data_IF_845160740213
#
_entry.id   IF_845160740213
#
_cell.length_a   1.000
_cell.length_b   1.000
_cell.length_c   1.000
_cell.angle_alpha   90.00
_cell.angle_beta   90.00
_cell.angle_gamma   90.00
#
_symmetry.space_group_name_H-M   'P 1'
#
loop_
_entity.id
_entity.type
_entity.pdbx_description
1 polymer ?
#
# COMPACT_ATOMS: atom_id res chain seq x y z
N UNK A 1 2.96 -28.94 -5.94
CA UNK A 1 1.57 -27.31 -6.17
C UNK A 1 2.30 -27.76 -7.82
N UNK A 2 0.51 -27.50 -8.10
CA UNK A 2 0.77 -27.72 -9.89
C UNK A 2 0.99 -26.42 -10.83
N UNK A 3 1.62 -26.62 -12.09
CA UNK A 3 3.04 -25.41 -12.51
C UNK A 3 2.41 -24.33 -13.40
N UNK A 4 0.66 -24.27 -12.62
CA UNK A 4 0.50 -22.82 -13.39
C UNK A 4 1.52 -21.54 -13.50
N UNK A 5 0.75 -20.45 -14.22
CA UNK A 5 1.78 -19.60 -14.49
C UNK A 5 0.84 -18.33 -15.15
N UNK A 6 0.78 -16.99 -15.01
CA UNK A 6 0.25 -16.36 -15.53
C UNK A 6 0.86 -16.01 -17.22
N UNK A 7 0.02 -16.55 -18.40
CA UNK A 7 0.26 -16.26 -19.67
C UNK A 7 0.29 -14.87 -20.46
N UNK A 8 -0.65 -14.28 -20.10
CA UNK A 8 -0.99 -12.97 -20.56
C UNK A 8 -0.74 -11.51 -19.22
N UNK A 9 1.02 -11.17 -19.27
CA UNK A 9 1.20 -10.67 -18.23
C UNK A 9 0.31 -8.87 -18.52
N UNK A 10 -0.03 -8.16 -20.14
CA UNK A 10 -0.26 -6.70 -20.17
C UNK A 10 -1.86 -7.66 -19.66
N UNK A 11 -2.75 -8.27 -20.43
CA UNK A 11 -3.48 -8.13 -19.92
C UNK A 11 -4.26 -7.87 -18.03
N UNK A 12 -3.11 -8.88 -17.31
CA UNK A 12 -3.05 -9.12 -15.91
C UNK A 12 -2.62 -7.45 -15.38
N UNK A 13 -1.57 -7.07 -15.77
CA UNK A 13 -1.46 -5.60 -15.12
C UNK A 13 -2.34 -4.89 -15.37
N UNK A 14 -3.45 -4.66 -17.04
CA UNK A 14 -4.21 -3.88 -16.81
C UNK A 14 -5.37 -3.84 -15.92
N UNK A 15 -5.81 -4.96 -15.76
CA UNK A 15 -6.84 -5.72 -14.59
C UNK A 15 -6.44 -5.27 -13.40
N UNK A 16 -5.13 -5.30 -12.88
CA UNK A 16 -4.45 -4.64 -11.34
C UNK A 16 -4.59 -3.36 -11.74
N UNK A 17 -4.37 -2.68 -12.61
CA UNK A 17 -4.48 -1.34 -12.74
C UNK A 17 -6.13 -0.74 -12.71
N UNK A 18 -7.13 -1.34 -13.25
CA UNK A 18 -8.55 -0.94 -13.25
C UNK A 18 -8.86 -1.50 -11.83
N UNK A 19 -8.67 -2.51 -11.22
CA UNK A 19 -8.97 -3.25 -9.52
C UNK A 19 -8.63 -2.01 -8.90
N UNK A 20 -7.27 -1.34 -9.18
CA UNK A 20 -6.67 -0.26 -8.05
C UNK A 20 -7.52 0.80 -8.07
N UNK A 21 -7.68 1.02 -9.00
CA UNK A 21 -8.70 2.48 -9.12
C UNK A 21 -9.89 2.26 -8.99
N UNK A 22 -10.65 1.51 -9.43
CA UNK A 22 -11.88 1.10 -8.70
C UNK A 22 -11.61 1.23 -7.08
N UNK A 23 -11.18 0.28 -6.80
CA UNK A 23 -10.82 0.30 -5.21
C UNK A 23 -10.24 0.93 -4.39
N UNK A 24 -9.57 1.71 -4.58
CA UNK A 24 -8.62 3.14 -4.08
C UNK A 24 -9.61 3.80 -2.53
N UNK A 25 -10.49 4.20 -2.89
CA UNK A 25 -11.22 4.93 -2.22
C UNK A 25 -12.01 4.28 -0.82
N UNK A 26 -12.80 2.39 -1.54
CA UNK A 26 -12.75 1.46 -0.78
C UNK A 26 -11.74 0.65 0.66
N UNK A 27 -10.40 0.74 -0.25
CA UNK A 27 -9.01 0.28 0.14
C UNK A 27 -8.85 1.59 1.46
N UNK A 28 -8.72 2.36 0.81
CA UNK A 28 -8.65 3.79 1.94
C UNK A 28 -9.37 3.95 3.41
N UNK A 29 -10.93 3.63 3.13
CA UNK A 29 -12.02 4.10 4.28
C UNK A 29 -11.63 2.86 5.00
N UNK A 30 -11.34 1.49 4.43
CA UNK A 30 -11.45 0.35 5.74
C UNK A 30 -10.04 0.06 6.08
N UNK A 31 -8.69 1.09 5.10
CA UNK A 31 -7.65 0.47 6.19
C UNK A 31 -7.46 1.96 6.72
N UNK A 32 -8.38 2.80 7.38
CA UNK A 32 -8.14 4.26 7.93
C UNK A 32 -9.01 3.62 9.12
N UNK A 33 -10.20 2.70 8.83
CA UNK A 33 -10.90 2.87 9.95
C UNK A 33 -10.24 2.13 11.53
N UNK A 34 -9.06 2.12 11.65
CA UNK A 34 -8.50 1.64 12.91
C UNK A 34 -7.27 2.81 12.88
N UNK A 35 -6.99 3.59 12.08
CA UNK A 35 -6.25 5.16 12.11
C UNK A 35 -6.92 5.91 13.18
N UNK A 36 -5.85 6.51 13.63
CA UNK A 36 -6.10 8.03 14.31
C UNK A 36 -7.03 8.78 13.93
N UNK A 37 -8.15 9.49 13.90
CA UNK A 37 -8.80 10.61 13.34
C UNK A 37 -7.79 11.50 12.81
N UNK A 38 -6.90 12.27 13.26
CA UNK A 38 -6.06 13.03 12.49
C UNK A 38 -5.41 12.54 11.03
N UNK A 39 -5.24 10.92 11.31
CA UNK A 39 -4.58 10.52 10.02
C UNK A 39 -5.68 10.30 8.88
N UNK A 40 -6.92 9.74 9.43
CA UNK A 40 -8.47 9.60 9.10
C UNK A 40 -8.75 11.04 8.30
N UNK A 41 -8.78 11.85 8.89
CA UNK A 41 -9.17 12.91 8.36
C UNK A 41 -8.24 14.01 7.48
N UNK A 42 -6.66 13.49 7.48
CA UNK A 42 -5.65 13.90 6.22
C UNK A 42 -6.29 13.82 5.18
N UNK A 43 -6.43 12.13 5.33
CA UNK A 43 -6.72 11.48 4.05
C UNK A 43 -8.09 11.35 3.40
N UNK A 44 -8.63 11.98 4.19
CA UNK A 44 -9.96 12.64 3.64
C UNK A 44 -10.24 13.69 2.64
N UNK A 45 -9.47 14.55 3.79
CA UNK A 45 -8.94 16.04 2.99
C UNK A 45 -8.22 16.30 1.63
N UNK A 46 -7.48 14.75 1.57
CA UNK A 46 -6.53 14.69 0.37
C UNK A 46 -7.18 14.15 -0.67
N UNK A 47 -8.62 13.40 -0.15
CA UNK A 47 -9.25 12.76 -1.43
C UNK A 47 -10.15 13.75 -1.52
N UNK A 48 -10.68 14.70 -1.02
CA UNK A 48 -11.23 16.28 -1.29
C UNK A 48 -10.93 17.29 -2.54
N UNK A 49 -9.44 16.87 -1.67
CA UNK A 49 -8.56 18.04 -2.87
C UNK A 49 -8.02 17.37 -3.74
N UNK A 50 -8.05 16.65 -4.11
CA UNK A 50 -7.63 15.39 -5.61
C UNK A 50 -8.95 15.67 -6.42
N UNK A 51 -10.29 15.35 -5.37
CA UNK A 51 -11.70 15.47 -6.55
C UNK A 51 -11.53 16.85 -7.23
N UNK A 52 -11.05 17.69 -6.52
CA UNK A 52 -11.02 19.14 -7.63
C UNK A 52 -10.08 19.26 -8.56
N UNK A 53 -9.72 18.20 -8.94
CA UNK A 53 -9.17 17.65 -10.32
C UNK A 53 -7.87 18.43 -10.72
N UNK A 54 -7.08 18.82 -10.23
CA UNK A 54 -6.45 19.84 -10.62
C UNK A 54 -4.85 19.08 -10.35
N UNK A 55 -4.06 18.13 -9.60
CA UNK A 55 -2.81 18.01 -8.68
C UNK A 55 -2.66 16.70 -8.94
N UNK A 56 -1.92 16.24 -9.89
CA UNK A 56 -1.34 14.94 -10.15
C UNK A 56 -0.58 14.47 -9.09
N UNK A 57 -0.09 14.75 -8.25
CA UNK A 57 1.20 14.70 -7.38
C UNK A 57 0.40 14.12 -6.09
N UNK A 58 -0.47 14.40 -5.56
CA UNK A 58 -1.67 13.84 -4.52
C UNK A 58 -2.26 12.65 -5.05
N UNK A 59 -2.37 12.82 -6.62
CA UNK A 59 -3.63 11.04 -6.95
C UNK A 59 -2.17 10.19 -6.83
N UNK A 60 -0.83 10.60 -7.30
CA UNK A 60 -0.14 9.89 -6.98
C UNK A 60 0.67 9.40 -5.74
N UNK A 61 0.55 10.40 -4.24
CA UNK A 61 0.85 9.81 -3.18
C UNK A 61 -0.42 8.75 -3.04
N UNK A 62 -1.58 9.16 -3.46
CA UNK A 62 -2.93 7.69 -2.86
C UNK A 62 -2.03 6.55 -3.96
N UNK A 63 -2.14 6.88 -4.96
CA UNK A 63 -1.83 5.34 -5.67
C UNK A 63 -0.69 4.48 -5.61
N UNK A 64 0.07 5.11 -5.14
CA UNK A 64 1.86 4.93 -4.37
C UNK A 64 0.87 4.12 -2.93
N UNK A 65 0.41 4.93 -2.05
CA UNK A 65 0.09 4.07 -0.96
C UNK A 65 -0.68 2.81 -1.17
N UNK A 66 -1.98 2.58 -1.37
CA UNK A 66 -2.66 1.91 -2.10
C UNK A 66 -1.76 0.53 -2.80
N UNK A 67 -1.21 0.86 -4.17
CA UNK A 67 -0.52 0.12 -4.77
C UNK A 67 0.22 -0.79 -3.47
N UNK A 68 1.18 0.36 -2.75
CA UNK A 68 1.88 -0.56 -1.48
C UNK A 68 1.86 -1.77 -0.57
N UNK A 69 0.62 -1.37 -0.23
CA UNK A 69 -0.80 -2.05 0.30
C UNK A 69 -1.05 -3.20 -0.25
N UNK A 70 -1.43 -2.83 -1.47
CA UNK A 70 -1.81 -4.61 -2.51
C UNK A 70 -0.86 -5.38 -2.57
N UNK A 71 0.18 -5.36 -2.61
CA UNK A 71 0.87 -6.39 -2.36
C UNK A 71 1.95 -7.11 -1.39
N UNK A 72 1.43 -6.45 -0.02
CA UNK A 72 1.54 -6.95 1.10
C UNK A 72 0.80 -8.02 1.81
N UNK A 73 -0.47 -8.00 1.06
CA UNK A 73 -1.69 -9.10 1.42
C UNK A 73 -1.02 -10.66 0.38
N UNK A 74 -1.21 -11.59 0.80
CA UNK A 74 -1.79 -12.71 0.04
C UNK A 74 -2.02 -12.88 -1.07
N UNK A 75 -1.82 -12.99 -2.06
CA UNK A 75 -2.81 -13.21 -3.18
C UNK A 75 -3.34 -14.65 -3.24
N UNK A 76 -4.55 -14.25 -3.88
CA UNK A 76 -6.11 -15.22 -3.83
C UNK A 76 -6.54 -15.78 -4.80
N UNK A 77 -6.86 -16.68 -5.50
CA UNK A 77 -7.59 -17.15 -6.79
C UNK A 77 -9.20 -17.16 -5.71
N UNK A 78 -10.22 -16.23 -6.16
CA UNK A 78 -11.37 -15.67 -6.28
C UNK A 78 -12.03 -16.06 -7.57
N UNK A 79 -12.23 -17.15 -8.23
CA UNK A 79 -12.73 -17.53 -8.90
C UNK A 79 -14.03 -18.69 -8.92
N UNK A 80 -14.94 -18.70 -8.35
CA UNK A 80 -16.07 -19.72 -7.99
C UNK A 80 -15.81 -20.87 -7.36
N UNK A 81 -16.03 -22.29 -8.19
CA UNK A 81 -15.33 -23.59 -7.96
C UNK A 81 -14.13 -23.89 -8.27
N UNK A 82 -13.72 -22.85 -9.31
CA UNK A 82 -12.40 -23.33 -9.65
C UNK A 82 -10.95 -23.10 -8.85
N UNK A 83 -10.50 -24.06 -8.35
CA UNK A 83 -9.55 -24.49 -6.97
C UNK A 83 -8.07 -24.81 -8.12
N UNK A 84 -7.83 -24.69 -9.38
CA UNK A 84 -6.62 -25.25 -10.15
C UNK A 84 -5.81 -26.27 -9.35
N UNK A 85 -6.95 -26.92 -8.86
CA UNK A 85 -6.71 -28.54 -8.54
C UNK A 85 -5.76 -28.40 -7.00
N UNK A 86 -6.34 -26.91 -6.15
CA UNK A 86 -5.46 -26.83 -5.51
C UNK A 86 -6.71 -26.59 -4.21
N UNK A 87 -6.55 -27.16 -3.35
CA UNK A 87 -7.62 -27.55 -1.98
C UNK A 87 -7.00 -26.42 -1.37
N UNK A 88 -8.44 -25.84 -0.63
CA UNK A 88 -7.83 -24.71 0.38
C UNK A 88 -7.62 -25.81 1.68
N UNK A 89 -6.54 -25.32 2.49
CA UNK A 89 -6.15 -25.55 3.78
C UNK A 89 -7.14 -25.25 5.24
N UNK A 90 -8.01 -25.75 5.86
CA UNK A 90 -8.75 -25.70 7.52
C UNK A 90 -8.28 -25.70 8.15
N UNK A 91 -6.83 -25.88 8.39
CA UNK A 91 -6.15 -25.51 10.19
C UNK A 91 -5.98 -24.49 10.30
N UNK A 92 -6.70 -23.76 11.02
CA UNK A 92 -6.66 -22.86 12.10
C UNK A 92 -5.73 -21.84 11.83
N UNK A 93 -4.33 -22.25 12.18
CA UNK A 93 -3.25 -21.43 12.34
C UNK A 93 -2.67 -21.21 10.97
N UNK A 94 -2.73 -21.93 9.95
CA UNK A 94 -2.43 -21.76 8.76
C UNK A 94 -2.46 -20.56 7.82
N UNK A 95 -1.21 -19.99 7.20
CA UNK A 95 -1.42 -18.43 6.55
C UNK A 95 -2.45 -18.76 5.61
N UNK A 96 -3.03 -19.32 4.68
CA UNK A 96 -3.80 -19.59 4.04
C UNK A 96 -5.28 -20.46 4.49
N UNK A 97 -5.54 -20.13 5.30
CA UNK A 97 -7.17 -20.71 6.21
C UNK A 97 -8.23 -20.28 5.56
N UNK A 98 -8.86 -21.12 4.46
CA UNK A 98 -10.38 -21.14 3.95
C UNK A 98 -10.18 -20.67 2.73
N UNK A 99 -8.71 -20.29 2.09
CA UNK A 99 -8.41 -19.62 0.80
C UNK A 99 -7.63 -20.47 -0.04
N UNK A 100 -8.04 -20.47 -1.23
CA UNK A 100 -6.50 -21.14 -2.37
C UNK A 100 -5.34 -20.18 -2.42
N UNK A 101 -4.17 -20.21 -2.39
CA UNK A 101 -3.50 -19.27 -2.76
C UNK A 101 -2.98 -19.39 -4.23
N UNK A 102 -2.16 -18.15 -4.79
CA UNK A 102 -2.09 -18.61 -6.13
C UNK A 102 -0.75 -19.64 -6.33
N UNK A 103 -0.39 -19.58 -6.66
CA UNK A 103 1.47 -20.80 -7.40
C UNK A 103 2.59 -19.60 -6.73
N UNK A 104 3.56 -19.99 -6.75
CA UNK A 104 4.55 -19.43 -6.19
C UNK A 104 5.03 -18.61 -8.02
N UNK A 105 5.34 -19.25 -8.77
CA UNK A 105 5.52 -19.12 -9.77
C UNK A 105 4.42 -17.60 -10.45
N UNK A 106 3.14 -17.58 -10.56
CA UNK A 106 1.81 -16.77 -10.43
C UNK A 106 2.18 -15.63 -9.45
N UNK A 107 3.00 -16.10 -8.03
CA UNK A 107 3.02 -14.68 -7.21
C UNK A 107 4.33 -14.08 -7.47
N UNK A 108 5.18 -14.75 -7.76
CA UNK A 108 6.44 -13.81 -8.15
C UNK A 108 5.94 -12.92 -9.74
N UNK A 109 5.55 -13.39 -10.16
CA UNK A 109 5.01 -12.62 -11.52
C UNK A 109 4.01 -11.23 -10.91
N UNK A 110 2.69 -11.94 -10.52
CA UNK A 110 2.40 -10.59 -9.78
C UNK A 110 3.02 -9.15 -8.93
N UNK A 111 3.88 -10.12 -8.68
CA UNK A 111 5.12 -9.08 -7.49
C UNK A 111 5.65 -8.03 -8.78
N UNK A 112 6.05 -8.73 -9.59
CA UNK A 112 7.05 -8.24 -10.70
C UNK A 112 6.24 -7.24 -11.61
N UNK A 113 4.89 -7.60 -11.66
CA UNK A 113 3.73 -6.89 -12.30
C UNK A 113 3.53 -5.17 -11.57
N UNK A 114 2.88 -5.28 -10.35
CA UNK A 114 2.89 -4.52 -9.26
C UNK A 114 4.16 -3.19 -9.15
N UNK A 115 5.69 -4.49 -9.09
CA UNK A 115 6.53 -3.22 -8.36
C UNK A 115 7.30 -2.67 -9.73
N UNK A 116 7.12 -3.12 -10.83
CA UNK A 116 8.13 -2.54 -11.69
C UNK A 116 7.36 -1.77 -13.03
N UNK A 117 5.99 -2.46 -13.17
CA UNK A 117 4.93 -1.61 -14.03
C UNK A 117 4.42 -0.86 -12.73
N UNK A 118 3.91 -0.61 -12.79
CA UNK A 118 3.03 0.28 -11.33
C UNK A 118 4.04 0.78 -10.70
N UNK A 119 4.61 0.44 -9.38
CA UNK A 119 5.33 1.09 -8.09
C UNK A 119 6.18 1.78 -8.68
N UNK A 120 6.89 1.05 -9.04
CA UNK A 120 8.28 2.38 -9.76
C UNK A 120 8.22 3.33 -10.70
N UNK A 121 7.68 3.29 -12.02
CA UNK A 121 7.33 4.82 -12.68
C UNK A 121 6.32 5.69 -12.02
N UNK A 122 5.38 5.23 -11.00
CA UNK A 122 4.61 6.13 -9.82
C UNK A 122 5.39 6.52 -9.37
N UNK A 123 6.34 6.25 -8.25
CA UNK A 123 7.21 6.81 -7.49
C UNK A 123 8.31 7.26 -8.05
N UNK A 124 8.70 6.97 -8.95
CA UNK A 124 9.71 7.97 -10.08
C UNK A 124 9.08 9.29 -10.38
N UNK A 125 7.67 9.23 -11.06
CA UNK A 125 7.01 10.48 -11.25
C UNK A 125 6.80 11.18 -10.37
N UNK A 126 5.93 10.75 -9.23
CA UNK A 126 6.11 11.32 -7.66
C UNK A 126 7.22 12.08 -7.14
N UNK A 127 8.17 11.50 -7.23
CA UNK A 127 9.21 12.50 -6.54
C UNK A 127 9.54 13.81 -7.48
N UNK A 128 9.39 13.17 -8.43
CA UNK A 128 10.37 14.46 -9.58
C UNK A 128 9.29 15.21 -9.57
N UNK A 129 8.34 14.96 -9.38
CA UNK A 129 7.26 16.23 -9.53
C UNK A 129 7.18 16.88 -7.86
N UNK A 130 7.35 16.36 -6.82
CA UNK A 130 7.66 16.80 -5.60
C UNK A 130 8.74 17.66 -5.53
N UNK A 131 10.16 17.35 -6.04
CA UNK A 131 10.70 18.07 -6.10
C UNK A 131 10.88 19.49 -7.06
N UNK A 132 10.13 19.07 -7.52
CA UNK A 132 9.90 20.44 -9.07
C UNK A 132 9.19 21.33 -8.23
N UNK A 133 7.92 21.13 -7.69
CA UNK A 133 6.83 22.04 -6.62
C UNK A 133 7.96 22.58 -5.35
N UNK A 134 8.36 21.72 -4.64
CA UNK A 134 9.20 22.00 -3.89
C UNK A 134 10.54 23.61 -4.44
N UNK A 135 10.91 23.08 -5.25
CA UNK A 135 11.65 24.09 -5.80
C UNK A 135 11.41 25.58 -6.56
N UNK A 136 9.80 25.44 -6.82
CA UNK A 136 9.29 26.59 -7.56
C UNK A 136 8.96 27.61 -6.63
N UNK A 137 8.97 27.51 -5.03
CA UNK A 137 8.82 27.92 -4.07
C UNK A 137 7.59 28.89 -4.28
N UNK A 138 6.26 28.50 -5.06
CA UNK A 138 5.01 29.29 -4.95
C UNK A 138 4.04 28.90 -3.36
N UNK A 139 3.74 29.51 -2.54
CA UNK A 139 3.46 29.31 -1.28
C UNK A 139 2.29 28.83 -1.49
N UNK A 140 1.64 28.88 -2.62
CA UNK A 140 0.04 28.41 -3.01
C UNK A 140 0.01 26.70 -3.09
N UNK A 141 1.50 26.21 -3.16
CA UNK A 141 1.77 24.60 -3.45
C UNK A 141 1.80 24.44 -1.91
N UNK A 142 2.12 24.72 -0.82
CA UNK A 142 1.87 24.39 0.77
C UNK A 142 1.27 22.65 1.07
N UNK A 143 0.10 23.55 0.74
CA UNK A 143 -0.98 22.03 1.00
C UNK A 143 -1.13 21.23 0.10
N UNK A 144 -0.96 21.23 -1.28
CA UNK A 144 -0.44 19.92 -2.22
C UNK A 144 0.92 19.37 -1.32
N UNK A 145 2.13 19.82 -1.02
CA UNK A 145 3.35 19.40 -0.77
C UNK A 145 2.94 18.74 0.63
N UNK A 146 1.95 19.59 1.45
CA UNK A 146 1.80 18.93 3.20
C UNK A 146 0.81 17.43 3.07
N UNK A 147 0.01 17.53 1.63
CA UNK A 147 -0.92 16.16 2.17
C UNK A 147 0.21 14.80 1.65
N UNK A 148 0.64 15.17 0.47
CA UNK A 148 1.19 14.28 -0.11
C UNK A 148 2.99 13.56 0.67
N UNK A 149 3.47 14.61 1.17
CA UNK A 149 4.56 14.56 1.93
C UNK A 149 3.70 13.80 3.69
N UNK A 150 2.58 14.06 3.95
CA UNK A 150 1.65 13.27 5.10
C UNK A 150 1.45 11.92 4.72
N UNK A 151 0.54 11.64 3.31
CA UNK A 151 0.40 10.36 3.03
C UNK A 151 1.80 9.65 2.65
N UNK A 152 2.92 10.27 2.25
CA UNK A 152 4.02 9.26 2.55
C UNK A 152 4.23 9.11 3.46
N UNK A 153 4.65 10.01 4.43
CA UNK A 153 4.99 9.82 5.91
C UNK A 153 3.54 8.39 6.49
N UNK A 154 2.76 8.82 6.12
CA UNK A 154 2.37 7.31 7.30
C UNK A 154 2.40 6.13 6.63
N UNK A 155 2.93 5.98 5.22
CA UNK A 155 3.47 4.65 4.59
C UNK A 155 4.61 4.06 5.84
N UNK A 156 5.07 5.11 6.39
CA UNK A 156 6.49 4.53 7.04
C UNK A 156 5.71 3.43 8.40
N UNK A 157 4.99 4.26 9.01
CA UNK A 157 4.37 4.17 10.03
C UNK A 157 3.41 3.17 10.00
N UNK A 158 2.99 2.42 9.02
CA UNK A 158 2.33 1.42 8.70
C UNK A 158 3.35 0.25 8.65
N UNK A 159 4.11 0.22 7.71
CA UNK A 159 5.18 -0.57 7.53
C UNK A 159 5.94 -0.95 8.74
N UNK A 160 6.21 -0.08 9.65
CA UNK A 160 6.59 -0.25 10.79
C UNK A 160 5.49 -0.95 11.81
N UNK A 161 4.80 -0.71 11.94
CA UNK A 161 3.65 -1.40 12.62
C UNK A 161 3.25 -2.70 12.51
N UNK A 162 3.37 -3.02 10.88
CA UNK A 162 3.40 -4.76 9.96
C UNK A 162 4.86 -5.34 10.53
N UNK A 163 5.78 -4.81 10.74
CA UNK A 163 6.69 -5.30 10.69
C UNK A 163 7.21 -5.86 12.64
N UNK A 164 6.74 -5.03 13.12
CA UNK A 164 6.61 -5.10 14.44
C UNK A 164 5.34 -6.18 14.73
N UNK A 165 4.36 -6.25 14.31
CA UNK A 165 3.28 -7.31 14.54
C UNK A 165 4.01 -8.83 13.97
N UNK A 166 5.04 -9.11 12.58
CA UNK A 166 5.21 -10.36 12.53
C UNK A 166 6.21 -10.50 13.05
N UNK A 167 7.28 -9.46 13.55
CA UNK A 167 8.49 -10.04 14.38
C UNK A 167 8.13 -10.65 16.04
N UNK A 168 6.86 -9.96 16.68
CA UNK A 168 5.98 -10.17 18.15
C UNK A 168 5.25 -11.60 17.31
N UNK A 169 4.68 -12.00 16.43
CA UNK A 169 4.28 -13.58 15.77
C UNK A 169 5.48 -14.62 16.03
N UNK A 170 6.64 -13.88 15.36
CA UNK A 170 7.88 -14.66 15.75
C UNK A 170 8.17 -15.41 16.94
N UNK A 171 7.85 -14.66 18.02
CA UNK A 171 8.49 -14.81 19.34
C UNK A 171 9.36 -13.68 19.58
N UNK A 172 9.66 -12.71 18.61
CA UNK A 172 10.77 -11.87 18.99
C UNK A 172 10.98 -10.56 19.93
N UNK A 173 11.18 -10.47 20.75
CA UNK A 173 10.70 -8.95 21.38
C UNK A 173 11.46 -8.12 20.59
N UNK A 174 10.08 -6.93 20.09
CA UNK A 174 10.62 -5.61 19.73
C UNK A 174 10.65 -4.56 20.29
N UNK A 175 11.69 -4.01 20.31
CA UNK A 175 11.99 -2.39 21.22
C UNK A 175 11.84 -1.13 20.11
N UNK A 176 10.43 -0.66 19.74
CA UNK A 176 10.16 0.14 19.25
C UNK A 176 10.34 1.46 20.22
N UNK A 177 11.95 2.15 19.74
CA UNK A 177 12.02 3.45 20.54
C UNK A 177 10.53 4.29 19.79
N UNK A 178 9.94 4.73 20.69
CA UNK A 178 9.02 5.38 21.16
C UNK A 178 9.47 6.87 21.23
N UNK A 179 8.95 7.59 20.10
CA UNK A 179 10.23 8.82 19.99
C UNK A 179 9.33 10.01 20.90
N UNK A 180 8.49 9.06 21.89
CA UNK A 180 8.03 9.87 23.29
C UNK A 180 9.49 10.32 24.21
N UNK A 181 10.17 9.12 24.04
CA UNK A 181 11.49 9.02 24.86
C UNK A 181 12.55 10.35 24.65
N UNK A 182 13.27 10.67 23.30
CA UNK A 182 13.51 11.74 22.61
C UNK A 182 13.35 13.00 23.30
N UNK A 183 12.14 13.09 23.30
CA UNK A 183 11.52 14.90 24.64
C UNK A 183 12.20 14.48 25.52
N UNK A 184 12.53 13.52 26.81
CA UNK A 184 13.07 13.69 27.83
C UNK A 184 14.81 13.71 27.91
N UNK A 185 15.05 13.51 27.00
CA UNK A 185 16.74 13.78 27.18
C UNK A 185 17.43 14.79 26.39
N UNK A 186 16.94 16.19 25.90
CA UNK A 186 16.75 17.44 25.61
C UNK A 186 16.56 18.48 26.86
N UNK A 187 16.17 18.26 27.90
CA UNK A 187 15.60 19.17 29.07
C UNK A 187 16.56 19.04 30.34
N UNK A 188 17.34 18.79 30.15
CA UNK A 188 18.43 19.55 31.49
C UNK A 188 19.72 19.89 30.73
#
# INVERSE_FOLDING_TARGET
MPPYFISDRAGAREAIWDFLNNARSTYLVNLLSDSNYLVRNAFEAALRYDSFGKRELIADALNIWVAARFIENPWRIIHGHYRMGIEPTYERDHRYHGFVPVTPVMDTQLDEIVIRDLLDPISTRFLKNLEAKIAEKDPRNWLEIHFAVFIMMSNVGWITKDVVTQTTEKGLKVLVFSISLLACIWID
#
